data_IF_653601744947
#
_entry.id   IF_653601744947
#
_cell.length_a   1.000
_cell.length_b   1.000
_cell.length_c   1.000
_cell.angle_alpha   90.00
_cell.angle_beta   90.00
_cell.angle_gamma   90.00
#
_symmetry.space_group_name_H-M   'P 1'
#
loop_
_entity.id
_entity.type
_entity.pdbx_description
1 polymer ?
#
# COMPACT_ATOMS: atom_id res chain seq x y z
N UNK A 1 27.31 1.06 -14.99
CA UNK A 1 25.61 1.46 -14.72
C UNK A 1 25.62 1.93 -13.21
N UNK A 2 25.64 3.35 -12.81
CA UNK A 2 25.66 4.02 -11.46
C UNK A 2 24.72 3.62 -10.38
N UNK A 3 25.11 3.48 -9.30
CA UNK A 3 24.26 3.44 -8.22
C UNK A 3 22.98 3.56 -7.58
N UNK A 4 23.12 5.00 -8.34
CA UNK A 4 22.12 6.00 -8.13
C UNK A 4 21.12 5.49 -9.32
N UNK A 5 21.05 5.12 -10.52
CA UNK A 5 19.96 3.92 -11.21
C UNK A 5 19.64 2.86 -10.81
N UNK A 6 20.28 2.51 -10.30
CA UNK A 6 19.67 0.89 -9.00
C UNK A 6 18.27 1.14 -7.85
N UNK A 7 19.35 2.70 -7.34
CA UNK A 7 18.22 2.92 -6.31
C UNK A 7 16.71 3.61 -7.26
N UNK A 8 16.63 3.84 -8.38
CA UNK A 8 15.31 4.50 -8.75
C UNK A 8 14.70 3.61 -8.89
N UNK A 9 15.16 2.15 -9.98
CA UNK A 9 14.38 1.37 -10.07
C UNK A 9 14.29 0.23 -8.82
N UNK A 10 14.85 0.47 -8.26
CA UNK A 10 14.20 -0.35 -6.51
C UNK A 10 12.77 0.64 -6.20
N UNK A 11 12.68 1.64 -6.00
CA UNK A 11 11.57 2.65 -5.93
C UNK A 11 10.50 2.16 -7.10
N UNK A 12 10.92 2.17 -8.16
CA UNK A 12 9.75 1.59 -8.96
C UNK A 12 8.79 0.30 -8.73
N UNK A 13 10.16 -0.04 -8.50
CA UNK A 13 9.23 -1.86 -8.03
C UNK A 13 8.33 -2.18 -7.33
N UNK A 14 8.67 -1.39 -5.62
CA UNK A 14 7.99 -1.53 -4.64
C UNK A 14 7.13 -0.58 -4.51
N UNK A 15 6.89 0.48 -5.62
CA UNK A 15 5.46 0.68 -5.88
C UNK A 15 4.43 0.67 -6.62
N UNK A 16 5.17 -0.40 -7.41
CA UNK A 16 4.74 -1.60 -8.17
C UNK A 16 4.21 -2.51 -7.59
N UNK A 17 4.48 -3.24 -6.69
CA UNK A 17 3.96 -4.05 -5.65
C UNK A 17 2.91 -3.57 -4.63
N UNK A 18 3.17 -2.67 -3.99
CA UNK A 18 2.11 -1.92 -3.25
C UNK A 18 0.80 -1.59 -4.14
N UNK A 19 0.93 -0.83 -5.47
CA UNK A 19 -0.31 -1.08 -6.39
C UNK A 19 -1.05 -2.24 -6.26
N UNK A 20 0.09 -3.12 -6.68
CA UNK A 20 -0.83 -4.28 -7.21
C UNK A 20 -1.10 -4.63 -5.53
N UNK A 21 -0.71 -4.81 -4.88
CA UNK A 21 -1.29 -5.17 -3.13
C UNK A 21 -2.41 -4.85 -3.28
N UNK A 22 -2.82 -3.42 -3.23
CA UNK A 22 -4.25 -2.65 -3.44
C UNK A 22 -5.35 -3.20 -4.41
N UNK A 23 -4.55 -3.85 -5.59
CA UNK A 23 -5.25 -4.05 -6.39
C UNK A 23 -6.10 -5.53 -5.91
N UNK A 24 -5.34 -5.98 -5.38
CA UNK A 24 -5.93 -7.78 -5.00
C UNK A 24 -6.56 -7.33 -3.92
N UNK A 25 -6.29 -6.15 -3.09
CA UNK A 25 -7.19 -6.33 -1.53
C UNK A 25 -8.45 -5.72 -2.37
N UNK A 26 -8.79 -5.42 -3.32
CA UNK A 26 -10.23 -4.59 -3.91
C UNK A 26 -10.60 -5.43 -4.33
N UNK A 27 -9.93 -6.83 -5.53
CA UNK A 27 -10.28 -7.82 -5.99
C UNK A 27 -11.19 -9.21 -5.02
N UNK A 28 -10.08 -8.89 -3.82
CA UNK A 28 -10.66 -10.10 -2.88
C UNK A 28 -11.62 -9.27 -1.82
N UNK A 29 -12.48 -8.12 -1.52
CA UNK A 29 -12.74 -7.72 -0.91
C UNK A 29 -13.73 -7.99 0.07
N UNK A 30 -14.48 -9.05 -0.79
CA UNK A 30 -15.69 -9.60 -0.09
C UNK A 30 -15.12 -11.02 0.87
N UNK A 31 -14.00 -11.62 0.30
CA UNK A 31 -13.46 -12.54 1.74
C UNK A 31 -12.82 -12.09 2.80
N UNK A 32 -11.91 -10.86 2.25
CA UNK A 32 -11.26 -10.21 3.15
C UNK A 32 -12.19 -9.67 4.48
N UNK A 33 -13.32 -9.10 4.18
CA UNK A 33 -14.22 -8.60 4.85
C UNK A 33 -14.97 -9.24 5.81
N UNK A 34 -15.50 -10.82 5.23
CA UNK A 34 -15.83 -12.09 5.92
C UNK A 34 -14.75 -12.43 6.74
N UNK A 35 -13.60 -12.46 6.60
CA UNK A 35 -12.60 -12.88 7.68
C UNK A 35 -12.45 -11.90 8.93
N UNK A 36 -12.05 -10.44 8.29
CA UNK A 36 -12.25 -9.75 9.51
C UNK A 36 -13.68 -9.55 10.02
N UNK A 37 -14.72 -9.58 10.08
CA UNK A 37 -16.04 -9.66 10.28
C UNK A 37 -15.58 -10.96 11.39
N UNK A 38 -15.06 -12.14 10.57
CA UNK A 38 -15.62 -13.42 11.91
C UNK A 38 -14.11 -13.14 12.78
N UNK A 39 -13.12 -12.44 12.53
CA UNK A 39 -12.27 -11.92 13.85
C UNK A 39 -12.75 -11.40 14.58
N UNK A 40 -12.81 -10.42 14.44
CA UNK A 40 -13.67 -8.76 15.48
C UNK A 40 -15.03 -9.22 15.74
N UNK A 41 -16.08 -10.00 15.13
CA UNK A 41 -17.45 -9.75 15.27
C UNK A 41 -18.76 -8.88 14.88
N UNK A 42 -17.88 -7.57 14.13
CA UNK A 42 -18.42 -6.43 13.67
C UNK A 42 -19.35 -6.62 12.85
N UNK A 43 -20.57 -6.12 12.07
CA UNK A 43 -21.25 -5.95 11.44
C UNK A 43 -20.10 -6.49 9.96
N UNK A 44 -21.05 -7.26 9.13
CA UNK A 44 -20.09 -7.04 7.62
C UNK A 44 -20.02 -6.12 6.96
N UNK A 45 -21.49 -5.53 6.81
CA UNK A 45 -21.34 -3.92 6.36
C UNK A 45 -20.26 -3.26 6.33
N UNK A 46 -19.84 -3.24 7.98
CA UNK A 46 -18.67 -1.84 8.29
C UNK A 46 -17.10 -2.46 7.44
N UNK A 47 -17.27 -3.41 7.48
CA UNK A 47 -15.41 -4.24 6.69
C UNK A 47 -16.26 -4.34 5.45
N UNK A 48 -17.14 -4.82 4.56
CA UNK A 48 -16.79 -4.24 3.51
C UNK A 48 -17.10 -2.49 2.65
N UNK A 49 -17.50 -1.79 3.36
CA UNK A 49 -17.70 -0.80 3.37
C UNK A 49 -16.77 0.51 3.61
N UNK A 50 -15.85 0.56 5.35
CA UNK A 50 -15.29 1.14 5.50
C UNK A 50 -13.82 0.16 5.50
N UNK A 51 -13.84 -1.06 6.13
CA UNK A 51 -12.25 -1.28 6.55
C UNK A 51 -10.76 -1.77 5.68
N UNK A 52 -11.98 -2.73 4.78
CA UNK A 52 -11.04 -3.37 3.52
C UNK A 52 -10.95 -1.76 2.22
N UNK A 53 -11.66 -1.35 1.92
CA UNK A 53 -11.63 0.09 1.18
C UNK A 53 -10.47 1.04 1.68
N UNK A 54 -10.91 1.48 3.02
CA UNK A 54 -10.10 2.14 3.78
C UNK A 54 -8.57 1.27 4.11
N UNK A 55 -7.67 0.06 4.17
CA UNK A 55 -6.91 -0.68 3.88
C UNK A 55 -6.01 -0.49 2.89
N UNK A 56 -7.03 -0.58 1.80
CA UNK A 56 -6.47 -0.74 0.15
C UNK A 56 -5.90 0.82 0.03
N UNK A 57 -7.06 1.49 0.32
CA UNK A 57 -6.51 2.87 -0.17
C UNK A 57 -4.91 3.74 0.80
N UNK A 58 -5.31 2.94 1.45
CA UNK A 58 -4.14 3.20 2.88
C UNK A 58 -2.51 3.01 2.25
N UNK A 59 -2.68 1.82 1.55
CA UNK A 59 -1.94 0.90 1.07
C UNK A 59 -0.79 1.81 -0.14
N UNK A 60 -1.98 2.00 -1.12
CA UNK A 60 -2.02 2.94 -2.67
C UNK A 60 -1.25 4.71 -1.94
N UNK A 61 -1.86 5.05 -1.35
CA UNK A 61 -1.14 6.46 -0.66
C UNK A 61 0.30 5.81 -0.43
N UNK A 62 0.61 5.10 0.25
CA UNK A 62 1.41 4.70 0.81
C UNK A 62 2.68 4.58 -0.57
N UNK A 63 1.74 3.22 -1.86
CA UNK A 63 2.43 3.43 -2.93
C UNK A 63 2.98 4.63 -3.49
N UNK A 64 1.74 5.67 -3.11
CA UNK A 64 2.76 7.39 -4.03
C UNK A 64 3.06 7.96 -3.34
N UNK A 65 3.60 7.81 -2.13
CA UNK A 65 4.58 8.32 -1.25
C UNK A 65 6.13 7.89 -1.28
N UNK A 66 6.41 6.74 -2.05
CA UNK A 66 7.79 5.99 -2.17
C UNK A 66 8.61 7.14 -2.98
N UNK A 67 7.89 7.98 -3.90
CA UNK A 67 9.17 8.61 -4.37
C UNK A 67 9.42 9.95 -4.05
N UNK A 68 8.08 10.48 -2.96
CA UNK A 68 8.15 11.88 -2.15
C UNK A 68 9.07 11.70 -0.76
N UNK A 69 9.52 10.30 -0.35
CA UNK A 69 10.65 10.19 0.76
C UNK A 69 11.82 10.97 0.21
N UNK A 70 12.25 12.26 0.41
CA UNK A 70 13.05 13.16 0.33
C UNK A 70 14.24 12.91 1.84
N UNK A 71 14.81 11.97 1.53
CA UNK A 71 16.04 11.68 2.71
C UNK A 71 16.87 13.28 2.42
N UNK A 72 16.90 13.64 3.78
CA UNK A 72 17.38 15.16 3.45
C UNK A 72 19.49 14.65 2.84
N UNK A 73 19.74 15.16 2.13
CA UNK A 73 20.63 15.08 1.80
C UNK A 73 21.63 16.45 2.52
N UNK A 74 21.60 16.77 4.07
CA UNK A 74 22.60 17.24 4.25
C UNK A 74 23.77 16.49 4.02
N UNK A 75 24.33 16.89 2.55
CA UNK A 75 25.81 17.22 2.51
C UNK A 75 26.24 18.28 3.13
N UNK A 76 26.72 17.75 4.33
CA UNK A 76 28.08 18.63 5.18
C UNK A 76 29.31 18.27 4.34
N UNK A 77 29.43 19.00 3.45
CA UNK A 77 30.51 19.86 3.19
C UNK A 77 31.59 20.42 4.79
#
# INVERSE_FOLDING_TARGET
MNAATGHSLLRLKRKAVLNKLADLMEAHAEELALLETLDTGKPIRHSLRDDIPGAARAIRWYAEAIDKVYGEVATHQ
#
